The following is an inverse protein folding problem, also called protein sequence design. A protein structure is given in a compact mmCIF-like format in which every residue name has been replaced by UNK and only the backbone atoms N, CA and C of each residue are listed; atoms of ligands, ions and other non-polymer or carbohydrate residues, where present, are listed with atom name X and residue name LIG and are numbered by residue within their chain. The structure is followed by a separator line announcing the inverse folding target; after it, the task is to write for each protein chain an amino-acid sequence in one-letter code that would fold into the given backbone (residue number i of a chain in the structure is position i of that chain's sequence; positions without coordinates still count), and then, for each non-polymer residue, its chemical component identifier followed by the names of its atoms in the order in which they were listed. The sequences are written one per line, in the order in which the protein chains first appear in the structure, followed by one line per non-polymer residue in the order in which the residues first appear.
data_IF_736080803674
#
_entry.id   IF_736080803674
#
_cell.length_a   1.000
_cell.length_b   1.000
_cell.length_c   1.000
_cell.angle_alpha   90.00
_cell.angle_beta   90.00
_cell.angle_gamma   90.00
#
_symmetry.space_group_name_H-M   'P 1'
#
loop_
_entity.id
_entity.type
_entity.pdbx_description
1 polymer ?
#
# COMPACT_ATOMS: atom_id res chain seq x y z
N UNK A 1 2.45 18.62 -11.02
CA UNK A 1 1.18 18.78 -11.36
C UNK A 1 1.37 19.12 -13.39
N UNK A 2 -0.25 18.94 -14.02
CA UNK A 2 -0.41 18.78 -15.23
C UNK A 2 -1.68 19.77 -15.30
N UNK A 3 -1.81 21.04 -16.17
CA UNK A 3 -3.24 21.76 -16.01
C UNK A 3 -3.79 21.85 -14.52
N UNK A 4 -3.26 22.06 -13.35
CA UNK A 4 -3.78 21.86 -12.17
C UNK A 4 -4.43 20.32 -11.09
N UNK A 5 -4.01 19.30 -12.30
CA UNK A 5 -4.23 17.69 -11.81
C UNK A 5 -2.67 17.15 -11.88
N UNK A 6 -2.92 16.02 -10.97
CA UNK A 6 -1.69 15.34 -10.34
C UNK A 6 -1.81 14.41 -11.78
N UNK A 7 -0.74 14.44 -12.80
CA UNK A 7 -0.15 13.51 -13.44
C UNK A 7 0.43 12.44 -12.92
N UNK A 8 0.71 11.21 -12.79
CA UNK A 8 1.32 10.01 -13.09
C UNK A 8 1.90 9.38 -14.51
N UNK A 9 3.28 9.41 -14.83
CA UNK A 9 3.77 8.67 -15.81
C UNK A 9 4.74 8.16 -15.19
N UNK A 10 5.24 6.39 -16.19
CA UNK A 10 6.10 5.54 -15.96
C UNK A 10 7.37 5.99 -16.45
N UNK A 11 8.18 6.33 -15.74
CA UNK A 11 9.21 6.73 -16.65
C UNK A 11 10.42 5.58 -16.99
N UNK A 12 10.31 4.64 -16.63
CA UNK A 12 11.22 3.45 -16.46
C UNK A 12 10.60 2.39 -15.71
N UNK A 13 10.80 1.23 -16.08
CA UNK A 13 10.78 -0.06 -15.71
C UNK A 13 11.68 -0.79 -15.69
N UNK A 14 12.67 -1.75 -15.13
CA UNK A 14 13.71 -2.65 -15.66
C UNK A 14 13.79 -3.93 -14.55
N UNK A 15 14.33 -4.62 -15.32
CA UNK A 15 14.49 -5.78 -14.44
C UNK A 15 16.18 -5.61 -13.83
N UNK A 16 16.52 -5.74 -12.80
CA UNK A 16 17.94 -5.48 -12.39
C UNK A 16 18.50 -6.64 -12.97
N UNK A 17 19.57 -6.65 -13.08
CA UNK A 17 20.33 -7.33 -14.35
C UNK A 17 21.35 -7.98 -13.32
N UNK A 18 21.86 -7.56 -12.16
CA UNK A 18 22.61 -8.36 -11.43
C UNK A 18 21.99 -8.84 -9.55
N UNK A 19 22.06 -9.20 -8.92
CA UNK A 19 21.59 -9.71 -7.76
C UNK A 19 22.36 -8.32 -6.75
N UNK A 20 22.62 -7.46 -6.99
CA UNK A 20 23.29 -6.12 -5.97
C UNK A 20 22.03 -5.20 -6.36
N UNK A 21 21.30 -5.26 -5.38
CA UNK A 21 20.58 -4.25 -4.84
C UNK A 21 20.77 -3.24 -3.79
N UNK A 22 22.06 -2.88 -4.20
CA UNK A 22 22.47 -1.37 -3.31
C UNK A 22 21.58 -0.42 -3.70
N UNK A 23 21.48 0.81 -3.08
CA UNK A 23 21.20 2.06 -2.99
C UNK A 23 22.29 3.27 -4.27
N UNK A 24 23.38 2.70 -4.38
CA UNK A 24 24.35 3.74 -5.36
C UNK A 24 23.60 2.93 -6.78
N UNK A 25 23.40 1.52 -6.69
CA UNK A 25 22.66 1.09 -8.53
C UNK A 25 21.69 1.59 -8.44
N UNK A 26 20.54 1.68 -7.82
CA UNK A 26 19.05 2.10 -7.58
C UNK A 26 19.54 3.99 -8.22
N UNK A 27 20.00 4.70 -7.18
CA UNK A 27 20.37 6.05 -7.40
C UNK A 27 20.97 6.47 -9.19
N UNK A 28 21.90 5.52 -9.60
CA UNK A 28 22.64 5.37 -10.78
C UNK A 28 21.52 5.37 -11.73
N UNK A 29 20.58 4.17 -11.63
CA UNK A 29 19.57 4.26 -12.55
C UNK A 29 18.30 5.48 -12.68
N UNK A 30 18.39 6.09 -11.42
CA UNK A 30 17.30 7.17 -11.53
C UNK A 30 18.14 8.50 -12.73
N UNK A 31 19.47 8.69 -12.61
CA UNK A 31 19.98 9.60 -13.17
C UNK A 31 19.56 9.15 -14.69
N UNK A 32 20.24 7.93 -15.04
CA UNK A 32 20.03 7.42 -16.18
C UNK A 32 18.66 7.65 -17.11
N UNK A 33 17.54 7.29 -15.88
CA UNK A 33 16.70 7.32 -16.74
C UNK A 33 16.13 9.06 -16.59
N UNK A 34 16.02 10.06 -15.81
CA UNK A 34 15.96 11.40 -15.94
C UNK A 34 17.03 12.15 -16.72
N UNK A 35 18.15 11.38 -17.09
CA UNK A 35 18.91 11.55 -18.35
C UNK A 35 18.11 11.82 -19.52
N UNK A 36 17.78 10.75 -20.20
CA UNK A 36 16.88 10.36 -21.04
C UNK A 36 15.75 11.34 -21.30
N UNK A 37 15.21 11.96 -20.36
CA UNK A 37 14.12 13.16 -20.77
C UNK A 37 14.93 14.74 -19.97
N UNK A 38 16.07 15.15 -20.38
CA UNK A 38 17.04 16.35 -19.78
C UNK A 38 16.39 16.27 -18.56
N UNK A 39 16.38 15.75 -17.98
CA UNK A 39 16.07 15.73 -16.68
C UNK A 39 17.20 15.71 -15.31
N UNK A 40 17.66 15.89 -14.28
CA UNK A 40 18.68 16.02 -13.42
C UNK A 40 18.10 15.50 -11.88
N UNK A 41 18.63 14.77 -11.04
CA UNK A 41 18.52 14.18 -10.10
C UNK A 41 17.87 15.06 -8.81
N UNK A 42 18.28 16.01 -9.04
CA UNK A 42 17.79 17.29 -7.88
C UNK A 42 16.61 17.82 -8.47
N UNK A 43 15.84 17.34 -9.10
CA UNK A 43 14.45 17.87 -9.81
C UNK A 43 13.44 16.72 -8.89
N UNK A 44 13.76 15.65 -8.67
CA UNK A 44 12.99 14.98 -7.05
C UNK A 44 12.76 15.77 -5.99
N UNK A 45 11.93 15.93 -5.70
CA UNK A 45 11.43 16.70 -4.15
C UNK A 45 11.21 15.44 -3.33
N UNK A 46 10.25 14.35 -3.65
CA UNK A 46 9.86 12.99 -2.78
C UNK A 46 10.42 11.69 -3.50
N UNK A 47 10.25 10.43 -3.00
CA UNK A 47 9.94 9.39 -2.83
C UNK A 47 9.10 8.92 -2.16
N UNK A 48 8.01 8.16 -2.68
CA UNK A 48 6.84 6.92 -2.08
C UNK A 48 7.52 5.79 -1.87
N UNK A 49 7.47 4.69 -1.36
CA UNK A 49 7.96 3.81 -1.39
C UNK A 49 7.84 2.95 -0.02
N UNK A 50 7.83 1.61 0.67
CA UNK A 50 7.94 0.89 1.19
C UNK A 50 9.11 1.55 2.21
N UNK A 51 9.03 1.40 3.77
CA UNK A 51 10.21 1.59 4.45
C UNK A 51 11.20 0.39 4.69
N UNK A 52 11.71 -0.30 3.65
CA UNK A 52 12.95 -1.20 3.65
C UNK A 52 14.05 -0.07 3.65
N UNK A 53 15.29 -0.83 4.32
CA UNK A 53 16.48 -0.38 4.84
C UNK A 53 17.16 0.17 3.20
N UNK A 54 16.88 -0.45 2.25
CA UNK A 54 17.10 0.05 0.64
C UNK A 54 16.80 1.58 0.52
N UNK A 55 15.17 2.35 0.47
CA UNK A 55 14.45 2.95 0.12
C UNK A 55 15.22 3.80 1.32
N UNK A 56 15.30 3.48 2.47
CA UNK A 56 16.15 4.90 3.42
C UNK A 56 17.40 5.16 3.15
N UNK A 57 17.57 4.02 2.73
CA UNK A 57 19.76 4.44 2.19
C UNK A 57 19.44 5.68 0.87
N UNK A 58 18.62 5.05 -0.15
CA UNK A 58 18.38 6.23 -1.50
C UNK A 58 18.52 7.32 -0.94
N UNK A 59 17.03 7.75 0.09
CA UNK A 59 16.74 9.04 0.45
C UNK A 59 17.40 9.60 1.13
N UNK A 60 18.03 8.96 1.70
CA UNK A 60 19.38 9.48 2.84
C UNK A 60 20.36 10.57 1.78
N UNK A 61 21.19 9.26 1.06
CA UNK A 61 22.16 9.43 -0.23
C UNK A 61 21.38 10.24 -1.38
N UNK A 62 20.34 10.73 -1.29
CA UNK A 62 19.93 11.95 -2.17
C UNK A 62 19.18 13.08 -1.76
N UNK A 63 19.42 12.91 0.00
CA UNK A 63 18.45 14.05 0.88
C UNK A 63 17.12 14.25 0.19
N UNK A 64 16.16 13.61 -0.08
CA UNK A 64 14.76 13.87 0.26
C UNK A 64 14.18 13.38 0.98
N UNK A 65 12.93 13.29 1.53
CA UNK A 65 12.14 13.06 2.11
C UNK A 65 11.91 11.43 1.28
N UNK A 66 11.39 10.19 2.17
CA UNK A 66 10.82 9.17 2.06
C UNK A 66 9.44 9.73 2.31
N UNK A 67 8.07 9.22 1.69
CA UNK A 67 6.77 8.76 2.57
C UNK A 67 6.93 7.24 2.15
N UNK A 68 6.63 6.81 3.52
CA UNK A 68 6.67 5.57 3.80
C UNK A 68 5.12 4.83 3.27
N UNK A 69 5.16 4.06 2.84
CA UNK A 69 3.83 3.18 2.31
C UNK A 69 2.92 3.07 3.43
N UNK A 70 1.77 3.79 3.83
CA UNK A 70 0.54 3.49 4.86
C UNK A 70 0.37 1.46 4.71
N UNK A 71 0.32 1.20 3.54
CA UNK A 71 -0.07 -0.40 3.44
C UNK A 71 0.70 -1.07 4.36
N UNK A 72 2.32 -0.99 3.94
CA UNK A 72 3.29 -1.38 4.44
C UNK A 72 3.32 -1.70 5.52
N UNK A 73 3.01 -0.48 6.04
CA UNK A 73 3.55 -0.06 7.73
C UNK A 73 1.91 -0.76 8.14
N UNK A 74 0.93 -0.89 8.27
CA UNK A 74 -0.58 -1.75 8.40
C UNK A 74 -0.13 -3.15 8.16
N UNK A 75 0.66 -3.33 7.56
CA UNK A 75 0.53 -4.93 6.86
C UNK A 75 1.78 -5.43 8.00
N UNK A 76 2.70 -4.62 8.65
CA UNK A 76 3.79 -5.08 9.70
C UNK A 76 3.29 -4.65 11.16
N UNK A 77 1.87 -3.61 11.29
CA UNK A 77 1.25 -3.62 12.42
C UNK A 77 0.45 -4.98 12.93
N UNK A 78 -0.34 -5.53 11.39
CA UNK A 78 -1.17 -6.79 12.02
C UNK A 78 -0.06 -7.90 12.22
N UNK A 79 1.10 -7.66 11.33
CA UNK A 79 2.21 -9.17 11.71
C UNK A 79 2.44 -9.26 12.96
N UNK A 80 2.49 -7.90 13.47
CA UNK A 80 3.00 -8.04 15.06
C UNK A 80 1.71 -8.44 15.84
N UNK A 81 0.70 -7.57 15.67
CA UNK A 81 -0.70 -7.83 16.43
C UNK A 81 -1.24 -9.48 16.53
N UNK A 82 -1.21 -10.39 15.71
CA UNK A 82 -1.35 -11.77 15.47
C UNK A 82 -0.40 -12.64 15.89
N UNK A 83 0.58 -12.36 16.45
CA UNK A 83 2.07 -13.16 16.97
C UNK A 83 1.35 -13.88 18.00
N UNK A 84 0.38 -13.91 18.74
CA UNK A 84 -0.36 -14.23 19.89
C UNK A 84 -1.01 -15.28 19.37
N UNK A 85 -0.87 -15.33 18.35
CA UNK A 85 -2.05 -16.56 17.54
C UNK A 85 -1.39 -17.50 17.23
N UNK A 86 -0.74 -17.02 16.81
CA UNK A 86 0.48 -17.98 15.55
C UNK A 86 -0.12 -19.43 15.61
N UNK A 87 0.14 -19.90 16.80
CA UNK A 87 0.40 -21.43 16.91
C UNK A 87 -1.12 -22.35 16.44
N UNK A 88 -2.28 -21.08 16.98
CA UNK A 88 -3.28 -21.93 16.73
C UNK A 88 -3.74 -21.50 15.14
N UNK A 89 -3.11 -20.44 14.51
CA UNK A 89 -3.37 -20.04 13.16
C UNK A 89 -2.03 -21.17 12.43
N UNK A 90 -1.08 -21.94 12.72
CA UNK A 90 -0.33 -22.99 12.39
C UNK A 90 -1.10 -24.07 12.51
N UNK A 91 -1.59 -24.65 13.57
CA UNK A 91 -2.93 -25.48 13.43
C UNK A 91 -4.03 -25.84 12.49
N UNK A 92 -4.49 -24.63 12.02
CA UNK A 92 -5.35 -24.15 11.31
C UNK A 92 -4.97 -24.77 9.66
N UNK A 93 -3.60 -24.07 9.47
CA UNK A 93 -2.70 -24.11 8.38
C UNK A 93 -2.59 -25.38 8.20
N UNK A 94 -2.06 -26.36 9.44
CA UNK A 94 -1.59 -27.57 9.19
C UNK A 94 -2.97 -28.90 8.54
N UNK A 95 -4.27 -27.87 9.31
CA UNK A 95 -5.89 -29.19 9.50
C UNK A 95 -5.98 -28.78 7.05
N UNK A 96 -5.74 -27.23 7.45
CA UNK A 96 -6.33 -27.10 5.82
C UNK A 96 -5.25 -27.77 4.69
N UNK A 97 -3.87 -27.69 4.78
CA UNK A 97 -3.00 -29.02 4.28
C UNK A 97 -3.60 -30.37 4.35
N UNK A 98 -3.85 -30.65 4.92
CA UNK A 98 -4.47 -31.93 5.29
C UNK A 98 -6.07 -32.35 4.23
N UNK A 99 -6.38 -31.13 4.94
CA UNK A 99 -7.68 -31.66 3.81
C UNK A 99 -7.77 -31.12 2.40
N UNK A 100 -6.72 -30.69 1.73
CA UNK A 100 -6.38 -30.81 0.25
C UNK A 100 -5.60 -31.74 -0.51
N UNK A 101 -5.26 -33.06 0.27
CA UNK A 101 -4.78 -34.17 -0.10
C UNK A 101 -6.27 -34.43 -0.50
N UNK A 102 -6.02 -35.02 -2.18
CA UNK A 102 -6.64 -36.06 -3.02
C UNK A 102 -7.61 -36.60 -2.52
N UNK A 103 -7.80 -37.20 -1.51
CA UNK A 103 -9.18 -38.40 -0.93
C UNK A 103 -9.65 -37.66 0.53
N UNK A 104 -8.87 -36.49 1.08
CA UNK A 104 -9.59 -35.85 2.39
C UNK A 104 -10.19 -34.70 1.61
N UNK A 105 -10.22 -34.40 0.45
CA UNK A 105 -10.97 -33.48 -0.44
C UNK A 105 -11.91 -34.03 -1.19
N UNK A 106 -11.65 -35.41 -2.05
CA UNK A 106 -12.83 -35.79 -2.13
C UNK A 106 -13.60 -35.88 -1.47
N UNK A 107 -13.63 -36.49 0.12
CA UNK A 107 -14.67 -36.83 0.88
C UNK A 107 -15.54 -35.64 1.63
N UNK A 108 -14.65 -34.33 1.65
CA UNK A 108 -14.94 -33.08 2.27
C UNK A 108 -15.96 -32.64 1.20
N UNK A 109 -15.70 -32.77 0.11
CA UNK A 109 -16.57 -32.86 -1.33
C UNK A 109 -17.78 -33.22 -1.21
N UNK A 110 -18.01 -34.24 -0.35
CA UNK A 110 -19.66 -34.55 -0.33
C UNK A 110 -20.17 -33.85 0.74
N UNK A 111 -20.04 -32.95 1.69
CA UNK A 111 -20.60 -32.16 2.29
C UNK A 111 -20.72 -30.65 2.13
N UNK A 112 -19.51 -30.25 1.48
CA UNK A 112 -19.76 -28.33 0.89
C UNK A 112 -18.98 -28.47 -0.41
N UNK A 113 -19.28 -27.25 -0.91
CA UNK A 113 -18.86 -27.06 -1.93
C UNK A 113 -17.67 -25.67 -2.07
N UNK A 114 -17.18 -25.90 -0.56
CA UNK A 114 -16.55 -24.81 -0.39
C UNK A 114 -14.62 -25.78 0.28
N UNK A 115 -13.54 -25.49 -0.97
CA UNK A 115 -12.15 -25.74 -1.27
C UNK A 115 -11.88 -25.33 0.31
N UNK A 116 -10.54 -25.86 1.16
CA UNK A 116 -9.68 -25.60 1.88
C UNK A 116 -8.91 -24.98 1.41
N UNK A 117 -8.68 -23.29 1.94
CA UNK A 117 -7.52 -23.12 1.51
C UNK A 117 -6.03 -22.63 2.39
N UNK A 118 -4.90 -22.26 1.84
CA UNK A 118 -3.64 -22.46 2.61
C UNK A 118 -3.29 -21.06 2.74
N UNK A 119 -2.54 -20.37 3.96
CA UNK A 119 -1.82 -18.84 3.90
C UNK A 119 -0.74 -19.11 3.65
N UNK A 120 -0.77 -17.96 2.94
CA UNK A 120 0.52 -17.31 3.00
C UNK A 120 0.94 -16.65 3.53
N UNK A 121 2.06 -17.01 4.88
CA UNK A 121 2.40 -16.25 6.11
C UNK A 121 3.08 -15.15 5.63
N UNK A 122 3.43 -13.95 4.49
CA UNK A 122 4.09 -13.00 4.46
C UNK A 122 2.43 -12.09 4.16
N UNK A 123 1.55 -12.54 4.25
CA UNK A 123 0.19 -12.30 3.72
C UNK A 123 -1.15 -12.48 4.55
N UNK A 124 -1.29 -11.03 5.82
CA UNK A 124 -2.13 -11.17 6.81
C UNK A 124 -3.75 -11.36 6.00
N UNK A 125 -4.20 -10.61 4.54
CA UNK A 125 -5.36 -11.00 3.88
C UNK A 125 -5.36 -12.80 4.25
N UNK A 126 -4.25 -13.42 3.58
CA UNK A 126 -4.12 -15.02 3.28
C UNK A 126 -4.57 -15.73 4.28
N UNK A 127 -3.98 -15.26 5.55
CA UNK A 127 -5.03 -15.49 6.76
C UNK A 127 -5.95 -15.38 7.17
N UNK A 128 -6.61 -14.18 6.94
CA UNK A 128 -8.05 -14.02 7.40
C UNK A 128 -8.74 -15.30 6.40
N UNK A 129 -8.76 -15.12 5.05
CA UNK A 129 -9.29 -15.80 3.91
C UNK A 129 -9.34 -17.50 4.59
N UNK A 130 -8.16 -17.62 5.51
CA UNK A 130 -7.51 -19.28 5.38
C UNK A 130 -9.21 -19.60 6.89
N UNK A 131 -8.88 -18.43 7.92
CA UNK A 131 -9.45 -18.73 8.90
C UNK A 131 -10.74 -18.52 8.82
N UNK A 132 -11.38 -17.42 7.97
CA UNK A 132 -12.81 -17.61 7.15
C UNK A 132 -13.29 -18.49 6.95
N UNK A 133 -12.24 -19.78 5.85
CA UNK A 133 -12.78 -20.55 4.97
C UNK A 133 -12.74 -21.52 6.34
N UNK A 134 -11.82 -21.86 7.37
CA UNK A 134 -12.01 -22.93 8.06
C UNK A 134 -13.45 -22.95 8.98
N UNK A 135 -13.48 -21.79 9.78
CA UNK A 135 -14.74 -21.10 10.68
C UNK A 135 -16.32 -21.47 9.40
N UNK A 136 -15.85 -21.46 8.33
CA UNK A 136 -17.53 -21.64 7.57
C UNK A 136 -17.19 -23.44 7.81
N UNK A 137 -16.47 -23.80 6.80
CA UNK A 137 -16.45 -25.43 6.71
C UNK A 137 -16.41 -26.49 8.11
N UNK A 138 -15.62 -25.74 8.89
CA UNK A 138 -15.76 -26.40 10.42
C UNK A 138 -17.11 -27.83 11.02
N UNK A 139 -18.24 -27.27 10.52
CA UNK A 139 -18.99 -28.10 10.75
C UNK A 139 -18.98 -29.36 9.57
N UNK A 140 -18.49 -29.10 8.30
CA UNK A 140 -18.40 -30.34 7.63
C UNK A 140 -17.25 -31.62 7.46
N UNK A 141 -16.25 -30.84 7.99
CA UNK A 141 -14.90 -31.21 8.38
C UNK A 141 -15.28 -32.48 9.50
N UNK A 142 -16.00 -32.26 10.53
CA UNK A 142 -16.70 -33.50 11.11
C UNK A 142 -16.94 -34.26 10.56
N UNK A 143 -17.71 -34.36 9.44
CA UNK A 143 -18.11 -35.44 8.55
C UNK A 143 -17.02 -35.99 7.95
N UNK A 144 -15.76 -35.93 8.34
CA UNK A 144 -14.68 -36.61 7.55
C UNK A 144 -14.23 -36.82 8.51
N UNK A 145 -14.57 -38.78 8.53
CA UNK A 145 -13.85 -39.83 9.33
C UNK A 145 -12.29 -39.36 9.90
N UNK A 146 -11.39 -39.43 8.82
CA UNK A 146 -10.04 -39.35 8.54
C UNK A 146 -9.59 -38.51 9.09
N UNK A 147 -9.73 -37.19 9.57
CA UNK A 147 -9.48 -35.98 10.00
C UNK A 147 -10.66 -34.90 10.99
N UNK A 148 -11.49 -35.70 11.08
CA UNK A 148 -12.46 -35.55 12.32
C UNK A 148 -11.55 -35.00 13.59
N UNK A 149 -10.78 -35.73 14.07
CA UNK A 149 -9.77 -35.86 14.77
C UNK A 149 -8.82 -34.35 15.15
N UNK A 150 -8.78 -33.53 14.01
CA UNK A 150 -7.73 -32.32 13.61
C UNK A 150 -8.85 -31.17 13.72
N UNK A 151 -9.86 -31.73 13.86
CA UNK A 151 -10.95 -30.72 13.97
C UNK A 151 -10.64 -29.90 15.67
N UNK A 152 -10.16 -28.71 15.54
CA UNK A 152 -9.40 -27.67 16.68
C UNK A 152 -10.94 -27.56 17.29
N UNK A 153 -10.51 -27.22 18.63
CA UNK A 153 -11.20 -27.26 19.85
C UNK A 153 -12.18 -25.90 20.06
N UNK A 154 -13.51 -25.79 20.77
CA UNK A 154 -14.38 -25.02 20.93
C UNK A 154 -13.50 -23.37 21.15
N UNK A 155 -12.53 -23.75 22.15
CA UNK A 155 -11.72 -22.24 22.80
C UNK A 155 -11.02 -21.71 21.75
N UNK A 156 -10.40 -22.19 20.75
CA UNK A 156 -9.28 -21.98 19.59
C UNK A 156 -10.39 -21.67 18.36
N UNK A 157 -11.51 -22.13 18.71
CA UNK A 157 -12.50 -21.90 17.45
C UNK A 157 -13.33 -20.44 17.99
N UNK A 158 -13.33 -20.27 19.34
CA UNK A 158 -13.72 -18.96 19.40
C UNK A 158 -12.73 -17.72 19.73
N UNK A 159 -11.41 -18.09 19.81
CA UNK A 159 -9.99 -17.34 19.84
C UNK A 159 -9.93 -16.87 18.45
N UNK A 160 -10.10 -17.72 17.57
CA UNK A 160 -10.49 -17.75 15.69
C UNK A 160 -11.20 -16.70 15.16
N UNK A 161 -12.60 -16.73 15.46
CA UNK A 161 -13.76 -15.97 15.55
C UNK A 161 -13.43 -14.77 15.46
N UNK A 162 -12.92 -14.42 17.08
CA UNK A 162 -12.94 -12.90 17.33
C UNK A 162 -11.71 -12.36 16.75
N UNK A 163 -10.35 -13.23 16.61
CA UNK A 163 -9.16 -12.71 15.47
C UNK A 163 -9.64 -12.38 13.84
N UNK A 164 -10.44 -13.02 13.61
CA UNK A 164 -11.38 -12.75 11.90
C UNK A 164 -12.01 -11.12 12.20
N UNK A 165 -12.93 -10.84 13.09
CA UNK A 165 -13.42 -9.57 13.33
C UNK A 165 -12.62 -8.77 13.25
N UNK A 166 -11.17 -8.61 13.89
CA UNK A 166 -10.59 -7.71 14.44
C UNK A 166 -9.67 -7.52 12.68
N UNK A 167 -9.30 -8.81 12.27
CA UNK A 167 -8.73 -8.88 10.63
C UNK A 167 -9.69 -8.37 9.70
N UNK A 168 -10.89 -7.83 9.72
CA UNK A 168 -11.58 -7.11 9.01
C UNK A 168 -11.65 -6.08 9.41
N UNK A 169 -11.37 -5.20 10.28
CA UNK A 169 -11.06 -3.89 11.00
C UNK A 169 -10.02 -3.38 10.29
N UNK A 170 -8.91 -4.19 10.07
CA UNK A 170 -7.68 -3.93 9.15
C UNK A 170 -7.87 -3.81 8.33
N UNK A 171 -8.92 -4.86 7.23
CA UNK A 171 -8.91 -4.77 6.25
C UNK A 171 -9.71 -3.67 5.50
N UNK A 172 -10.81 -3.38 6.20
CA UNK A 172 -11.62 -2.54 5.97
C UNK A 172 -10.70 -0.57 5.77
N UNK A 173 -9.47 -0.69 6.90
CA UNK A 173 -8.65 0.17 6.59
C UNK A 173 -7.56 0.36 5.42
N UNK A 174 -7.20 -0.94 5.03
CA UNK A 174 -6.38 -1.26 3.86
C UNK A 174 -7.15 -1.16 2.57
N UNK A 175 -8.22 -1.54 2.20
CA UNK A 175 -8.97 -1.18 1.52
C UNK A 175 -9.26 0.47 1.10
N UNK A 176 -9.37 1.08 2.26
CA UNK A 176 -9.55 2.47 2.44
C UNK A 176 -8.11 3.36 1.88
N UNK A 177 -7.55 2.65 2.22
CA UNK A 177 -5.68 3.17 1.85
C UNK A 177 -5.27 2.99 0.33
N UNK A 178 -6.09 2.22 -0.53
CA UNK A 178 -6.30 1.68 -1.91
C UNK A 178 -6.71 2.63 -2.87
N UNK A 179 -7.65 3.59 -2.18
CA UNK A 179 -8.23 4.77 -2.79
C UNK A 179 -7.39 5.85 -3.25
N UNK A 180 -7.76 6.33 -4.87
CA UNK A 180 -6.69 7.32 -5.33
C UNK A 180 -7.20 8.89 -4.80
N UNK A 181 -8.16 8.70 -3.83
CA UNK A 181 -7.98 9.78 -3.49
C UNK A 181 -7.88 9.76 -1.74
N UNK A 182 -7.42 9.20 -0.96
CA UNK A 182 -6.76 8.80 0.17
C UNK A 182 -5.46 9.94 0.07
N UNK A 183 -5.67 10.66 1.26
CA UNK A 183 -4.44 11.63 1.68
C UNK A 183 -4.20 10.89 3.14
N UNK A 184 -2.63 11.97 2.91
CA UNK A 184 -1.68 11.66 3.95
C UNK A 184 -2.79 12.30 5.51
N UNK A 185 -3.16 12.93 5.50
CA UNK A 185 -4.07 13.46 6.72
C UNK A 185 -5.25 12.47 6.82
N UNK A 186 -6.30 11.61 5.75
CA UNK A 186 -7.01 10.77 6.33
C UNK A 186 -6.42 9.81 6.69
N UNK A 187 -4.69 9.27 6.47
CA UNK A 187 -4.41 7.77 6.58
C UNK A 187 -4.09 8.37 8.15
N UNK A 188 -3.47 9.30 9.08
CA UNK A 188 -3.01 9.59 9.96
C UNK A 188 -4.29 9.39 11.36
N UNK A 189 -5.52 9.88 10.81
CA UNK A 189 -6.85 9.49 11.03
C UNK A 189 -7.27 7.76 10.87
N UNK A 190 -6.67 7.18 9.97
CA UNK A 190 -7.16 5.92 10.08
C UNK A 190 -6.56 5.17 10.78
N UNK A 191 -5.13 6.01 11.36
CA UNK A 191 -4.25 4.84 12.28
C UNK A 191 -4.42 5.19 13.67
N UNK A 192 -4.85 6.86 14.03
CA UNK A 192 -5.22 6.92 15.01
C UNK A 192 -6.13 6.46 15.66
N UNK A 193 -7.54 6.29 14.81
CA UNK A 193 -8.83 5.17 15.15
C UNK A 193 -8.38 3.51 15.60
N UNK A 194 -7.61 3.11 14.68
CA UNK A 194 -6.69 1.96 15.27
C UNK A 194 -6.29 2.10 15.79
N UNK A 195 -5.77 2.48 16.83
CA UNK A 195 -4.68 3.23 17.79
C UNK A 195 -5.56 3.42 18.92
N UNK A 196 -6.81 3.59 19.00
CA UNK A 196 -7.49 3.83 19.83
C UNK A 196 -8.64 2.48 20.31
N UNK A 197 -8.61 1.67 19.39
CA UNK A 197 -8.95 0.05 19.37
C UNK A 197 -8.12 -0.90 19.95
N UNK A 198 -6.90 -0.90 18.98
CA UNK A 198 -5.54 -1.69 19.29
C UNK A 198 -4.46 -0.96 19.40
N UNK A 199 -4.33 -0.48 20.49
CA UNK A 199 -3.08 0.32 21.28
C UNK A 199 -1.93 0.01 20.86
N UNK A 200 -1.56 -2.03 21.19
CA UNK A 200 -0.41 -2.64 20.93
C UNK A 200 0.22 -2.36 19.65
N UNK A 201 -0.83 -2.12 18.17
CA UNK A 201 0.15 -1.47 17.04
C UNK A 201 1.06 -0.01 17.02
N UNK A 202 1.06 0.64 17.86
CA UNK A 202 1.86 1.82 17.91
C UNK A 202 3.15 1.58 17.17
N UNK A 203 4.09 0.43 17.58
CA UNK A 203 5.49 0.54 17.04
C UNK A 203 5.30 0.87 15.58
N UNK A 204 4.37 1.03 15.05
CA UNK A 204 4.23 0.48 13.49
C UNK A 204 3.26 1.86 12.67
N UNK A 205 2.06 2.06 13.87
CA UNK A 205 1.17 3.40 13.22
C UNK A 205 1.11 4.00 13.83
N UNK A 206 1.89 4.53 15.17
CA UNK A 206 2.26 5.65 16.08
C UNK A 206 2.72 6.78 15.00
N UNK A 207 2.37 8.04 14.83
CA UNK A 207 2.55 9.32 13.81
C UNK A 207 3.81 9.70 14.44
N UNK A 208 4.71 9.00 15.68
CA UNK A 208 6.16 9.63 15.98
C UNK A 208 7.25 8.22 15.81
N UNK A 209 6.29 6.69 15.41
CA UNK A 209 7.19 5.68 15.52
C UNK A 209 8.28 6.36 14.37
N UNK A 210 9.35 5.58 15.07
CA UNK A 210 11.07 5.54 14.41
C UNK A 210 11.27 4.73 13.09
N UNK A 211 9.87 4.23 12.22
CA UNK A 211 9.41 3.64 10.85
C UNK A 211 9.40 5.09 10.00
N UNK A 212 8.87 6.29 10.46
CA UNK A 212 8.61 7.09 9.65
C UNK A 212 10.09 8.07 9.77
N UNK A 213 10.58 8.12 8.11
CA UNK A 213 11.33 8.80 7.99
C UNK A 213 11.50 9.69 6.69
N UNK A 214 11.50 11.28 6.81
CA UNK A 214 11.66 11.94 8.05
C UNK A 214 10.40 11.97 8.58
N UNK A 215 10.24 12.29 10.06
CA UNK A 215 8.67 12.57 10.92
C UNK A 215 8.42 13.77 10.61
N UNK A 216 9.46 14.72 10.47
CA UNK A 216 9.07 16.43 10.44
C UNK A 216 8.47 16.70 9.37
N UNK A 217 8.88 15.85 7.83
CA UNK A 217 8.01 16.06 6.93
C UNK A 217 6.99 15.42 6.62
N UNK A 218 6.38 14.41 7.51
CA UNK A 218 4.95 13.53 7.36
C UNK A 218 4.44 14.67 8.25
N UNK A 219 4.65 15.31 9.26
CA UNK A 219 4.10 15.76 10.10
C UNK A 219 3.82 17.04 9.13
N UNK A 220 4.45 17.79 8.91
CA UNK A 220 4.42 19.17 7.94
C UNK A 220 3.34 18.87 6.73
N UNK A 221 3.08 18.08 6.70
CA UNK A 221 2.49 17.50 4.87
C UNK A 221 1.24 17.39 5.68
N UNK A 222 0.59 16.88 6.97
CA UNK A 222 -0.51 16.47 7.56
C UNK A 222 -1.05 17.76 7.82
N UNK A 223 -0.56 18.71 8.70
CA UNK A 223 -0.12 20.16 9.00
C UNK A 223 -1.05 20.85 7.65
N UNK A 224 -0.51 20.91 6.48
CA UNK A 224 -0.72 21.90 5.48
C UNK A 224 -2.02 21.60 4.73
N UNK A 225 -2.18 20.03 5.22
CA UNK A 225 -3.62 19.39 4.19
C UNK A 225 -4.77 19.74 5.45
N UNK A 226 -4.69 19.54 6.66
CA UNK A 226 -5.51 20.31 7.58
C UNK A 226 -5.37 21.79 8.01
N UNK A 227 -4.96 22.55 7.41
CA UNK A 227 -4.59 24.10 7.45
C UNK A 227 -3.99 24.83 9.14
N UNK A 228 -3.34 23.63 8.96
CA UNK A 228 -2.95 23.95 10.70
C UNK A 228 -1.42 24.44 10.34
N UNK A 229 -0.72 25.67 11.10
CA UNK A 229 0.06 26.58 11.11
C UNK A 229 1.62 25.31 11.31
N UNK A 230 2.55 25.60 10.59
CA UNK A 230 3.78 25.00 10.96
C UNK A 230 4.55 25.43 12.13
N UNK A 231 5.46 24.35 12.81
CA UNK A 231 6.67 25.02 13.31
C UNK A 231 7.78 25.00 12.87
N UNK A 232 8.96 26.01 12.84
CA UNK A 232 10.08 26.13 12.37
C UNK A 232 10.75 24.90 11.72
N UNK A 233 10.50 23.91 12.38
CA UNK A 233 11.32 22.18 11.96
C UNK A 233 10.29 21.92 11.13
N UNK A 234 9.44 21.95 11.13
CA UNK A 234 8.55 21.87 9.88
C UNK A 234 8.53 22.48 8.70
N UNK A 235 8.41 23.56 8.97
CA UNK A 235 8.47 24.45 7.64
C UNK A 235 9.89 24.02 6.92
N UNK A 236 10.76 23.88 7.77
CA UNK A 236 12.35 23.68 7.25
C UNK A 236 12.16 22.28 6.40
N UNK A 237 11.76 21.50 6.45
CA UNK A 237 11.04 20.10 6.13
C UNK A 237 10.46 20.12 4.58
N UNK A 238 9.73 21.20 4.45
CA UNK A 238 8.80 21.82 3.59
C UNK A 238 9.08 23.09 2.26
N UNK A 239 10.63 23.06 2.94
CA UNK A 239 11.01 24.48 2.18
C UNK A 239 10.83 24.47 0.40
N UNK A 240 11.25 23.21 -0.14
CA UNK A 240 11.51 22.72 -1.36
C UNK A 240 9.84 23.38 -2.10
N UNK A 241 8.42 22.99 -1.72
CA UNK A 241 7.01 23.05 -2.25
C UNK A 241 6.93 24.41 -1.43
N UNK A 242 7.45 25.46 -1.32
CA UNK A 242 6.64 27.04 -1.48
C UNK A 242 6.52 27.56 -2.10
N UNK A 243 5.81 27.79 -2.99
CA UNK A 243 4.92 28.76 -4.51
C UNK A 243 4.79 30.23 -4.10
N UNK A 244 4.68 31.36 -4.73
CA UNK A 244 4.87 32.84 -4.70
C UNK A 244 3.76 32.99 -5.36
N UNK A 245 2.02 32.01 -5.59
CA UNK A 245 0.78 32.09 -6.10
C UNK A 245 -0.08 32.60 -5.56
N UNK A 246 -1.32 33.26 -5.60
CA UNK A 246 -2.53 33.43 -4.68
C UNK A 246 -3.77 32.11 -4.91
N UNK A 247 -4.28 32.13 -4.06
CA UNK A 247 -5.17 31.21 -3.69
C UNK A 247 -6.54 31.43 -4.41
N UNK A 248 -7.08 29.91 -4.94
CA UNK A 248 -8.67 29.88 -5.59
C UNK A 248 -8.98 28.58 -4.67
N UNK A 249 -10.30 29.25 -4.41
CA UNK A 249 -10.26 27.62 -3.34
C UNK A 249 -11.83 27.19 -3.65
N UNK A 250 -12.23 25.71 -3.95
CA UNK A 250 -13.22 25.17 -4.69
C UNK A 250 -14.12 24.24 -3.53
N UNK A 251 -15.50 24.34 -3.02
CA UNK A 251 -16.06 23.63 -2.29
C UNK A 251 -16.40 22.09 -2.97
N UNK A 252 -16.44 21.17 -1.77
CA UNK A 252 -16.36 19.64 -2.18
C UNK A 252 -17.90 19.57 -1.41
N UNK A 253 -18.60 18.66 -2.68
CA UNK A 253 -19.94 18.12 -2.58
C UNK A 253 -19.88 16.71 -1.50
N UNK A 254 -21.12 16.53 -0.85
CA UNK A 254 -21.23 14.65 0.42
C UNK A 254 -21.81 14.07 -0.64
N UNK A 255 -22.12 12.99 -0.69
CA UNK A 255 -22.95 12.00 -0.52
C UNK A 255 -22.84 10.73 0.08
N UNK A 256 -24.21 10.03 0.34
CA UNK A 256 -24.19 8.97 0.98
C UNK A 256 -23.68 8.22 1.93
N UNK A 257 -24.51 6.97 3.18
CA UNK A 257 -24.14 6.83 3.81
C UNK A 257 -23.06 6.05 4.50
N UNK A 258 -22.47 5.78 5.76
CA UNK A 258 -20.55 5.34 5.76
C UNK A 258 -20.55 4.44 6.23
N UNK A 259 -19.45 3.57 6.15
CA UNK A 259 -18.89 2.44 7.09
C UNK A 259 -18.18 2.97 7.76
N UNK A 260 -17.10 2.14 9.02
CA UNK A 260 -16.11 2.36 10.01
C UNK A 260 -15.44 3.73 9.46
N UNK A 261 -14.50 2.92 8.82
CA UNK A 261 -13.34 4.08 8.21
C UNK A 261 -13.70 5.02 7.84
N UNK A 262 -15.21 5.23 7.18
CA UNK A 262 -16.19 6.27 6.59
C UNK A 262 -16.72 7.68 7.88
N UNK A 263 -17.39 6.76 8.59
CA UNK A 263 -17.46 7.56 10.21
C UNK A 263 -16.02 8.26 10.87
N UNK A 264 -15.12 7.68 11.23
CA UNK A 264 -14.30 7.92 11.31
C UNK A 264 -13.60 9.39 10.36
N UNK A 265 -13.84 9.37 9.11
CA UNK A 265 -13.39 10.55 8.42
C UNK A 265 -14.22 11.71 8.58
N UNK A 266 -15.03 11.31 8.83
CA UNK A 266 -16.58 12.41 9.05
C UNK A 266 -17.06 12.97 10.29
N UNK A 267 -16.37 12.04 11.33
CA UNK A 267 -16.33 12.83 12.52
C UNK A 267 -15.46 13.45 12.94
N UNK A 268 -14.05 13.03 12.53
CA UNK A 268 -12.67 13.70 12.58
C UNK A 268 -12.25 14.92 11.92
N UNK A 269 -13.53 15.45 11.30
CA UNK A 269 -13.53 16.47 10.14
C UNK A 269 -13.90 17.91 10.85
N UNK A 270 -13.43 18.36 12.16
CA UNK A 270 -13.87 19.39 12.32
C UNK A 270 -12.50 20.35 12.33
N UNK A 271 -12.93 21.57 11.28
CA UNK A 271 -12.26 22.45 11.27
C UNK A 271 -11.50 23.15 12.48
N UNK A 272 -10.74 22.99 13.37
CA UNK A 272 -9.91 23.73 13.84
C UNK A 272 -9.08 25.13 13.35
N UNK A 273 -9.35 25.80 13.01
CA UNK A 273 -9.06 27.75 12.83
C UNK A 273 -8.53 27.85 13.51
N UNK A 274 -7.08 27.44 13.10
CA UNK A 274 -5.91 28.01 14.51
C UNK A 274 -4.91 28.89 13.29
N UNK A 275 -5.08 30.15 13.37
CA UNK A 275 -4.01 30.80 12.77
C UNK A 275 -3.45 30.71 11.06
N UNK A 276 -3.88 31.57 10.20
CA UNK A 276 -3.73 32.23 9.05
C UNK A 276 -2.17 31.87 8.68
N UNK A 277 -1.08 31.01 8.44
CA UNK A 277 0.22 31.18 7.81
C UNK A 277 -0.13 31.49 6.37
N UNK A 278 0.46 33.14 6.31
CA UNK A 278 0.63 33.60 4.92
C UNK A 278 1.15 32.53 3.56
N UNK A 279 2.12 31.26 3.65
CA UNK A 279 3.10 30.86 3.11
C UNK A 279 2.11 30.03 2.43
N UNK A 280 2.20 29.64 1.12
CA UNK A 280 1.36 29.44 0.19
C UNK A 280 2.50 28.01 -0.26
N UNK A 281 1.62 26.74 0.03
CA UNK A 281 2.29 25.44 -0.59
C UNK A 281 1.98 25.20 -1.98
N UNK A 282 2.93 24.36 -2.92
CA UNK A 282 2.58 23.46 -3.92
C UNK A 282 1.25 22.71 -3.34
N UNK A 283 0.47 23.15 -4.92
CA UNK A 283 -0.63 21.80 -4.26
C UNK A 283 -0.09 20.43 -4.08
N UNK A 284 1.12 20.01 -5.24
CA UNK A 284 1.57 18.63 -5.34
C UNK A 284 1.65 18.21 -3.21
N UNK A 285 1.91 18.60 -2.58
CA UNK A 285 2.10 18.59 -1.17
C UNK A 285 0.90 18.20 -0.40
N UNK A 286 -0.56 18.50 -0.97
CA UNK A 286 -1.58 17.64 -0.09
C UNK A 286 -2.06 16.63 -1.21
N UNK A 287 -1.35 16.38 -2.24
CA UNK A 287 -1.75 15.29 -3.41
C UNK A 287 -0.58 14.31 -3.27
N UNK A 288 0.31 14.41 -2.62
CA UNK A 288 0.82 13.01 -1.93
C UNK A 288 0.38 11.96 -1.78
N UNK A 289 0.75 10.97 -2.72
CA UNK A 289 0.10 9.29 -2.22
C UNK A 289 0.77 8.95 -0.73
N UNK A 290 -0.20 8.48 -0.28
CA UNK A 290 0.27 7.81 1.37
C UNK A 290 0.72 6.30 0.90
N UNK A 291 0.34 5.85 -0.36
CA UNK A 291 0.86 4.28 -0.14
C UNK A 291 1.64 4.35 -1.99
N UNK A 292 2.32 3.25 -2.15
CA UNK A 292 2.91 2.59 -3.21
C UNK A 292 1.63 2.13 -4.01
N UNK A 293 0.58 2.14 -4.13
CA UNK A 293 -0.30 1.25 -4.65
C UNK A 293 -0.23 1.03 -6.38
N UNK A 294 0.30 2.00 -6.57
CA UNK A 294 0.11 2.27 -8.27
C UNK A 294 1.31 1.51 -8.53
N UNK A 295 2.45 1.34 -8.28
CA UNK A 295 3.65 0.43 -8.34
C UNK A 295 3.15 -0.81 -8.13
N UNK A 296 2.43 -1.54 -6.86
CA UNK A 296 2.19 -2.73 -7.07
C UNK A 296 0.80 -2.90 -7.65
N UNK A 297 -0.03 -2.31 -8.28
CA UNK A 297 -1.04 -2.54 -9.37
C UNK A 297 0.02 -2.48 -10.64
N UNK A 298 0.83 -1.92 -10.87
CA UNK A 298 1.81 -1.48 -12.55
C UNK A 298 2.36 -3.61 -12.13
N UNK A 299 3.28 -3.62 -11.20
CA UNK A 299 3.83 -5.18 -11.17
C UNK A 299 2.77 -6.28 -10.86
N UNK A 300 1.31 -6.00 -11.18
CA UNK A 300 0.20 -7.13 -11.02
C UNK A 300 0.48 -7.09 -12.36
N UNK A 301 -0.36 -5.79 -13.30
CA UNK A 301 -0.53 -5.55 -14.39
C UNK A 301 0.76 -6.28 -15.41
N UNK A 302 2.32 -6.23 -14.88
CA UNK A 302 3.41 -6.66 -15.51
C UNK A 302 3.82 -8.34 -15.48
N UNK A 303 2.94 -8.96 -14.66
CA UNK A 303 2.11 -10.58 -14.09
C UNK A 303 1.50 -11.21 -15.43
N UNK A 304 0.68 -10.27 -16.23
CA UNK A 304 0.43 -10.63 -17.17
C UNK A 304 0.50 -10.69 -18.77
N UNK A 305 1.91 -9.80 -18.88
CA UNK A 305 2.66 -9.68 -19.84
C UNK A 305 3.77 -10.75 -19.66
N UNK A 306 4.46 -11.31 -18.81
CA UNK A 306 5.35 -12.43 -18.31
C UNK A 306 4.77 -13.77 -17.95
N UNK A 307 3.69 -14.13 -18.93
CA UNK A 307 2.50 -15.53 -18.74
C UNK A 307 4.06 -16.48 -19.27
N UNK A 308 3.71 -17.93 -18.61
CA UNK A 308 4.36 -19.11 -18.94
C UNK A 308 5.18 -19.23 -19.97
N UNK A 309 3.97 -18.92 -21.22
CA UNK A 309 4.07 -18.81 -22.61
C UNK A 309 5.18 -17.72 -23.42
N UNK A 310 5.48 -16.57 -22.54
CA UNK A 310 6.34 -15.65 -22.50
C UNK A 310 7.49 -15.61 -21.67
N UNK A 311 7.53 -16.89 -21.09
CA UNK A 311 9.09 -16.83 -19.81
C UNK A 311 9.80 -16.07 -21.02
N UNK A 312 9.87 -16.60 -22.16
CA UNK A 312 11.85 -16.22 -22.97
C UNK A 312 11.30 -14.92 -23.76
N UNK A 313 10.48 -13.99 -22.92
CA UNK A 313 10.16 -12.45 -23.60
C UNK A 313 11.48 -11.84 -23.25
N UNK A 314 12.72 -10.94 -24.03
CA UNK A 314 13.91 -9.90 -23.62
C UNK A 314 13.22 -9.41 -22.87
N UNK A 315 14.13 -8.97 -22.07
CA UNK A 315 13.76 -7.73 -21.00
C UNK A 315 13.35 -6.73 -21.41
N UNK A 316 14.20 -5.91 -22.55
CA UNK A 316 13.99 -5.03 -23.44
C UNK A 316 12.33 -4.79 -24.33
N UNK A 317 12.01 -5.87 -24.89
CA UNK A 317 10.95 -6.37 -25.43
C UNK A 317 9.53 -5.96 -24.05
N UNK A 318 9.75 -6.47 -22.97
CA UNK A 318 9.01 -6.38 -21.88
C UNK A 318 9.03 -5.15 -21.24
N UNK A 319 10.27 -4.40 -21.26
CA UNK A 319 10.11 -2.99 -20.79
C UNK A 319 9.42 -2.05 -21.77
N UNK A 320 9.61 -2.11 -23.25
CA UNK A 320 8.79 -1.53 -23.89
C UNK A 320 7.16 -1.59 -24.12
N UNK A 321 6.81 -2.97 -23.72
CA UNK A 321 4.94 -3.57 -23.61
C UNK A 321 4.99 -2.38 -22.55
N UNK A 322 5.46 -2.90 -21.51
CA UNK A 322 5.05 -2.52 -19.96
C UNK A 322 4.72 -0.82 -20.25
N UNK A 323 5.94 -0.07 -20.65
CA UNK A 323 6.23 1.11 -20.29
C UNK A 323 5.11 1.98 -21.66
N UNK A 324 4.76 1.63 -22.23
CA UNK A 324 3.74 1.85 -23.77
C UNK A 324 2.01 1.60 -23.20
N UNK A 325 1.73 0.64 -22.34
CA UNK A 325 0.75 0.09 -21.63
C UNK A 325 0.47 1.06 -20.67
N UNK A 326 1.50 1.51 -19.93
CA UNK A 326 1.41 2.45 -18.82
C UNK A 326 1.33 3.73 -18.58
N UNK A 327 1.54 4.48 -20.31
CA UNK A 327 1.65 5.31 -20.83
C UNK A 327 0.62 5.72 -22.25
N UNK A 328 -0.48 4.94 -21.54
CA UNK A 328 -1.42 4.89 -23.12
C UNK A 328 -1.84 5.65 -23.78
N UNK A 329 -1.80 6.63 -22.30
CA UNK A 329 -3.26 8.04 -22.77
C UNK A 329 -2.04 9.43 -23.18
N UNK A 330 -0.24 8.89 -23.56
CA UNK A 330 0.90 9.79 -24.49
C UNK A 330 0.67 9.32 -25.72
N UNK A 331 0.44 8.12 -26.13
CA UNK A 331 0.46 7.88 -27.86
C UNK A 331 -0.77 7.47 -28.28
N UNK A 332 -0.90 8.10 -29.57
CA UNK A 332 -1.71 6.70 -30.32
C UNK A 332 -0.95 6.26 -31.64
N UNK A 333 -1.89 5.89 -32.43
CA UNK A 333 -1.59 4.96 -33.70
C UNK A 333 -1.03 6.04 -34.79
N UNK A 334 -1.27 7.52 -34.46
CA UNK A 334 -0.65 8.46 -35.27
C UNK A 334 0.84 8.90 -34.95
N UNK A 335 0.71 8.69 -33.55
CA UNK A 335 2.18 9.77 -32.63
C UNK A 335 3.02 8.14 -33.11
N UNK A 336 2.83 7.28 -33.10
CA UNK A 336 3.43 5.76 -33.50
C UNK A 336 4.47 6.17 -35.32
N UNK A 337 2.86 6.77 -36.34
CA UNK A 337 3.64 6.69 -37.43
C UNK A 337 4.65 7.70 -37.80
N UNK A 338 4.15 9.01 -37.22
CA UNK A 338 4.96 10.00 -36.55
C UNK A 338 6.53 9.76 -36.24
N UNK A 339 6.75 9.17 -35.78
CA UNK A 339 8.01 8.98 -35.11
C UNK A 339 8.28 7.72 -36.05
N UNK A 340 7.57 6.85 -36.73
CA UNK A 340 8.35 5.65 -37.45
C UNK A 340 8.57 6.67 -39.12
N UNK A 341 8.22 7.88 -39.04
CA UNK A 341 8.53 8.26 -40.45
C UNK A 341 10.06 9.15 -40.32
N UNK A 342 10.00 9.62 -38.99
CA UNK A 342 11.18 10.75 -38.80
C UNK A 342 12.67 9.68 -38.66
N UNK A 343 12.23 8.25 -38.25
CA UNK A 343 13.43 7.39 -38.39
C UNK A 343 14.16 6.53 -40.13
#
# INVERSE_FOLDING_TARGET
MFNGTLARRLLSISPLDDGSHTEDVQIDHFKRVLDLYNKALHIVLIIVGNNCATNRAIVTKMCVPLVGCANHRLNLAVQAFHRSCETELDQVNALMVQLRQPNNSAELAKFTDLRPIKRNAARWSSTREMVERYLRIRGDIRKVEVVEDLVLSASVHRKLAALVEDLRDFDSVFKKLQGEATTMADTRLLFSSLLERYPEMDSHLDPVSSIIHPLTFENAVVKVANGVSLTSVDAKSVTRFVTNLPVVDEKRKKSRAPGFATTVLLEGAVPRRAGRSFVVYDALLTKISPTSNACERLFLQTKLILTPQRGRLAYANFEVITFSRANIDMWSASTLVEVARAE
#
